data_IF_704071770812
#
_entry.id   IF_704071770812
#
_cell.length_a   1.000
_cell.length_b   1.000
_cell.length_c   1.000
_cell.angle_alpha   90.00
_cell.angle_beta   90.00
_cell.angle_gamma   90.00
#
_symmetry.space_group_name_H-M   'P 1'
#
loop_
_entity.id
_entity.type
_entity.pdbx_description
1 polymer ?
#
# COMPACT_ATOMS: atom_id res chain seq x y z
N UNK A 1 -0.08 -18.00 -12.85
CA UNK A 1 -0.89 -16.98 -12.53
C UNK A 1 -1.01 -16.88 -10.83
N UNK A 2 -0.11 -15.78 -10.76
CA UNK A 2 0.01 -15.27 -9.36
C UNK A 2 -1.26 -15.16 -8.66
N UNK A 3 -1.41 -16.32 -7.59
CA UNK A 3 -2.99 -15.98 -6.83
C UNK A 3 -3.44 -15.12 -5.96
N UNK A 4 -1.83 -14.19 -5.76
CA UNK A 4 -2.08 -13.09 -4.41
C UNK A 4 -2.02 -11.97 -5.46
N UNK A 5 -1.47 -12.10 -6.77
CA UNK A 5 -1.16 -10.38 -7.79
C UNK A 5 -1.19 -10.61 -8.85
N UNK A 6 -2.24 -9.52 -9.64
CA UNK A 6 -1.85 -9.26 -11.52
C UNK A 6 -0.79 -8.61 -11.44
N UNK A 7 -0.85 -7.40 -10.54
CA UNK A 7 0.28 -6.36 -10.50
C UNK A 7 0.89 -6.28 -9.67
N UNK A 8 2.11 -5.38 -9.36
CA UNK A 8 2.68 -4.87 -8.77
C UNK A 8 1.95 -3.34 -7.89
N UNK A 9 2.28 -2.88 -7.22
CA UNK A 9 1.42 -1.90 -6.59
C UNK A 9 2.07 -0.68 -6.88
N UNK A 10 3.00 -0.65 -7.64
CA UNK A 10 3.67 0.38 -9.06
C UNK A 10 3.40 0.31 -10.41
N UNK A 11 2.82 -0.93 -10.75
CA UNK A 11 2.91 -0.83 -11.93
C UNK A 11 1.81 -0.27 -12.51
N UNK A 12 0.88 -0.18 -12.21
CA UNK A 12 -0.60 0.35 -13.05
C UNK A 12 -0.50 1.86 -13.01
N UNK A 13 -1.01 2.29 -14.33
CA UNK A 13 -0.95 3.33 -15.00
C UNK A 13 -2.02 3.53 -15.65
N UNK A 14 -1.88 4.88 -15.62
CA UNK A 14 -3.62 4.93 -17.03
C UNK A 14 -4.07 4.62 -17.94
N UNK A 15 -3.28 4.00 -18.62
CA UNK A 15 -2.96 2.45 -19.61
C UNK A 15 -4.01 1.48 -19.41
N UNK A 16 -4.02 1.04 -17.62
CA UNK A 16 -4.61 0.07 -17.18
C UNK A 16 -6.52 0.55 -16.71
N UNK A 17 -6.95 1.41 -16.88
CA UNK A 17 -8.45 2.37 -17.18
C UNK A 17 -9.45 1.17 -17.09
N UNK A 18 -10.38 0.99 -16.40
CA UNK A 18 -11.11 0.15 -16.39
C UNK A 18 -10.83 -1.34 -16.13
N UNK A 19 -9.39 -2.33 -16.31
CA UNK A 19 -9.07 -3.23 -16.04
C UNK A 19 -9.64 -3.90 -14.48
N UNK A 20 -9.75 -4.75 -14.41
CA UNK A 20 -9.77 -5.77 -13.16
C UNK A 20 -8.55 -6.36 -12.83
N UNK A 21 -8.00 -5.63 -11.11
CA UNK A 21 -6.86 -6.12 -10.73
C UNK A 21 -6.72 -6.59 -9.47
N UNK A 22 -5.73 -7.57 -9.15
CA UNK A 22 -5.39 -8.34 -7.56
C UNK A 22 -4.38 -7.57 -7.42
N UNK A 23 -4.30 -7.02 -6.06
CA UNK A 23 -3.33 -6.52 -5.58
C UNK A 23 -2.88 -7.17 -4.16
N UNK A 24 -1.60 -6.92 -3.67
CA UNK A 24 -1.71 -7.42 -2.52
C UNK A 24 -0.59 -6.93 -1.61
N UNK A 25 -0.87 -6.26 -0.59
CA UNK A 25 0.51 -5.52 0.19
C UNK A 25 -0.03 -5.27 1.70
N UNK A 26 0.52 -4.49 1.81
CA UNK A 26 0.40 -3.47 3.41
C UNK A 26 -0.23 -2.46 3.40
N UNK A 27 -1.75 -2.25 4.42
CA UNK A 27 -2.01 -1.11 4.45
C UNK A 27 -0.91 -0.11 4.97
N UNK A 28 -0.28 0.81 4.11
CA UNK A 28 0.05 1.98 4.61
C UNK A 28 -0.25 3.01 5.23
N UNK A 29 -1.20 3.92 5.02
CA UNK A 29 -2.04 4.74 5.00
C UNK A 29 -3.66 4.43 5.17
N UNK A 30 -4.07 4.95 6.12
CA UNK A 30 -6.13 4.78 5.88
C UNK A 30 -5.81 6.30 6.14
N UNK A 31 -7.27 6.88 5.27
CA UNK A 31 -7.40 8.44 5.08
C UNK A 31 -9.38 8.23 5.24
N UNK A 32 -9.91 8.19 6.13
CA UNK A 32 -11.96 8.37 6.39
C UNK A 32 -11.81 9.73 6.14
N UNK A 33 -13.06 9.57 5.19
CA UNK A 33 -13.64 11.13 4.74
C UNK A 33 -15.11 11.06 4.57
N UNK A 34 -15.97 10.08 5.74
CA UNK A 34 -16.95 9.84 5.77
C UNK A 34 -17.77 8.60 5.36
N UNK A 35 -17.79 9.34 3.87
CA UNK A 35 -18.18 8.45 2.56
C UNK A 35 -17.47 8.05 2.30
N UNK A 36 -16.10 8.13 2.10
CA UNK A 36 -15.05 6.89 1.50
C UNK A 36 -13.76 6.80 2.10
N UNK A 37 -13.27 5.70 2.15
CA UNK A 37 -11.81 5.27 3.03
C UNK A 37 -11.22 5.24 1.96
N UNK A 38 -10.06 6.10 1.57
CA UNK A 38 -8.93 5.59 1.21
C UNK A 38 -7.83 5.20 1.66
N UNK A 39 -7.06 4.06 0.77
CA UNK A 39 -5.95 2.93 1.74
C UNK A 39 -4.78 3.43 0.56
N UNK A 40 -3.72 3.44 1.63
CA UNK A 40 -2.36 3.36 0.60
C UNK A 40 -2.06 1.72 0.69
N UNK A 41 -1.96 0.75 -0.47
CA UNK A 41 -1.63 -0.29 -0.25
C UNK A 41 0.02 0.00 -0.98
N UNK A 42 0.88 -0.42 0.38
CA UNK A 42 2.37 -0.66 -0.45
C UNK A 42 2.47 -1.84 -0.36
N UNK A 43 3.49 -2.06 -1.38
CA UNK A 43 4.35 -3.23 -1.54
C UNK A 43 6.20 -3.50 -1.59
N UNK A 44 6.54 -4.10 -2.22
CA UNK A 44 8.31 -4.09 -2.44
C UNK A 44 8.40 -2.84 -3.10
N UNK A 45 7.74 -2.18 -4.30
CA UNK A 45 8.20 -1.59 -5.46
C UNK A 45 7.52 -0.20 -5.68
N UNK A 46 5.89 -0.19 -4.54
CA UNK A 46 5.05 1.12 -4.73
C UNK A 46 4.06 1.25 -3.83
N UNK A 47 3.36 2.34 -3.92
CA UNK A 47 2.08 2.17 -3.65
C UNK A 47 0.79 2.75 -4.78
N UNK A 48 -0.32 1.88 -4.26
CA UNK A 48 -1.20 2.23 -5.59
C UNK A 48 -2.52 2.13 -4.17
N UNK A 49 -3.29 3.63 -4.34
CA UNK A 49 -4.27 3.97 -3.35
C UNK A 49 -5.51 3.67 -3.89
N UNK A 50 -6.18 2.51 -3.00
CA UNK A 50 -7.24 1.77 -3.15
C UNK A 50 -8.17 2.69 -2.66
N UNK A 51 -9.97 2.48 -3.02
CA UNK A 51 -11.03 3.05 -2.50
C UNK A 51 -12.15 2.89 -2.31
N UNK A 52 -12.59 2.70 -1.04
CA UNK A 52 -14.12 1.67 -0.82
C UNK A 52 -15.05 2.80 -0.32
N UNK A 53 -16.30 2.69 -1.00
CA UNK A 53 -17.63 3.27 -0.80
C UNK A 53 -18.17 2.77 0.40
N UNK A 54 -18.54 4.29 1.98
CA UNK A 54 -19.63 3.76 3.25
C UNK A 54 -20.85 2.76 2.95
N UNK A 55 -21.21 2.40 1.29
CA UNK A 55 -22.13 1.40 1.38
C UNK A 55 -21.79 0.09 0.88
N UNK A 56 -20.43 -0.01 0.50
CA UNK A 56 -19.90 -1.53 0.25
C UNK A 56 -20.10 -2.41 1.60
N UNK A 57 -20.59 -3.59 1.42
CA UNK A 57 -20.72 -4.37 2.70
C UNK A 57 -19.54 -4.91 3.61
N UNK A 58 -18.30 -4.75 2.71
CA UNK A 58 -16.59 -4.81 3.06
C UNK A 58 -16.51 -3.46 3.99
N UNK A 59 -16.92 -2.58 3.85
CA UNK A 59 -16.16 -1.16 4.45
C UNK A 59 -16.09 -0.73 5.75
N UNK A 60 -17.04 -1.63 6.40
CA UNK A 60 -16.23 -1.93 8.23
C UNK A 60 -15.62 -2.36 8.38
N UNK A 61 -15.30 -4.18 7.60
CA UNK A 61 -14.01 -4.95 8.09
C UNK A 61 -12.85 -4.50 7.64
N UNK A 62 -13.06 -3.79 6.35
CA UNK A 62 -11.66 -3.37 5.99
C UNK A 62 -11.07 -1.95 6.92
N UNK A 63 -12.11 -1.44 7.11
CA UNK A 63 -11.94 0.28 8.23
C UNK A 63 -11.47 -0.19 9.50
N UNK A 64 -11.98 -1.87 9.80
CA UNK A 64 -11.16 -1.98 11.26
C UNK A 64 -10.05 -2.84 11.08
N UNK A 65 -9.13 -3.00 10.39
CA UNK A 65 -7.67 -3.32 9.87
C UNK A 65 -6.81 -2.46 10.47
N UNK A 66 -5.55 -2.13 11.46
CA UNK A 66 -4.86 -1.48 11.75
C UNK A 66 -3.76 -1.43 10.13
N UNK A 67 -3.13 -0.52 10.15
CA UNK A 67 -1.97 -0.49 9.42
C UNK A 67 -1.00 -1.56 9.64
N UNK A 68 -0.02 -1.57 8.55
CA UNK A 68 0.87 -2.82 8.29
C UNK A 68 -0.06 -4.04 8.37
N UNK A 69 -1.75 -4.18 8.26
CA UNK A 69 -2.35 -5.35 8.31
C UNK A 69 -1.97 -6.09 7.03
N UNK A 70 -1.72 -7.28 5.83
CA UNK A 70 -1.71 -7.67 4.98
C UNK A 70 -2.84 -7.98 4.12
N UNK A 71 -3.08 -7.21 3.11
CA UNK A 71 -4.60 -7.11 2.02
C UNK A 71 -4.56 -7.61 1.09
N UNK A 72 -5.31 -8.67 0.51
CA UNK A 72 -5.49 -8.99 -0.86
C UNK A 72 -6.64 -8.24 -1.49
N UNK A 73 -6.40 -7.18 -2.23
CA UNK A 73 -7.27 -6.37 -2.82
C UNK A 73 -8.01 -6.67 -3.97
N UNK A 74 -8.92 -7.15 -4.47
CA UNK A 74 -9.69 -7.55 -5.97
C UNK A 74 -10.29 -6.11 -6.28
N UNK A 75 -10.23 -5.44 -7.26
CA UNK A 75 -10.88 -4.12 -7.75
C UNK A 75 -10.49 -3.27 -9.18
N UNK A 76 -11.46 -2.73 -9.27
CA UNK A 76 -11.60 -1.95 -10.55
C UNK A 76 -10.55 -0.58 -10.79
N UNK A 77 -9.50 -0.79 -11.60
CA UNK A 77 -8.89 0.63 -11.87
C UNK A 77 -9.78 1.53 -12.34
N UNK A 78 -9.88 2.95 -11.97
CA UNK A 78 -9.90 4.18 -12.06
C UNK A 78 -9.41 5.40 -12.46
N UNK A 79 -10.09 6.24 -13.07
CA UNK A 79 -9.13 7.57 -13.28
C UNK A 79 -9.36 8.51 -11.71
N UNK A 80 -8.20 9.06 -10.90
CA UNK A 80 -8.20 10.00 -9.92
C UNK A 80 -9.21 11.25 -11.14
N UNK A 81 -9.94 11.79 -9.54
CA UNK A 81 -10.43 13.27 -10.57
C UNK A 81 -9.35 14.48 -10.48
N UNK A 82 -9.28 15.12 -11.60
CA UNK A 82 -8.45 15.75 -11.72
C UNK A 82 -7.32 16.65 -10.43
N UNK A 83 -8.53 17.13 -9.72
CA UNK A 83 -7.92 17.60 -7.87
C UNK A 83 -7.30 17.11 -7.23
N UNK A 84 -7.57 15.21 -7.17
CA UNK A 84 -7.20 14.33 -6.51
C UNK A 84 -5.64 13.68 -7.00
N UNK A 85 -5.14 13.78 -8.24
CA UNK A 85 -4.20 13.65 -8.72
C UNK A 85 -2.66 13.84 -8.40
N UNK A 86 -1.87 12.79 -8.00
CA UNK A 86 -0.72 12.56 -6.75
C UNK A 86 0.24 12.80 -7.82
N UNK A 87 0.91 14.15 -8.12
CA UNK A 87 2.49 13.76 -9.32
C UNK A 87 3.84 13.38 -8.46
N UNK A 88 3.57 12.94 -7.20
CA UNK A 88 4.46 12.64 -6.31
C UNK A 88 4.55 11.01 -6.48
N UNK A 89 3.45 10.24 -7.32
CA UNK A 89 3.32 8.58 -7.03
C UNK A 89 3.50 8.47 -8.68
N UNK A 90 3.93 6.73 -9.07
CA UNK A 90 3.99 6.84 -10.81
C UNK A 90 2.46 6.27 -10.47
N UNK A 91 1.74 6.04 -9.49
CA UNK A 91 0.51 5.37 -9.62
C UNK A 91 -1.15 6.54 -9.67
N UNK A 92 -0.57 8.12 -9.51
CA UNK A 92 -1.11 8.68 -8.71
C UNK A 92 -1.85 9.75 -9.99
N UNK A 93 -1.97 8.77 -11.09
CA UNK A 93 -3.31 9.55 -11.79
C UNK A 93 -4.79 8.55 -11.97
N UNK A 94 -4.29 7.08 -10.76
CA UNK A 94 -5.62 6.48 -11.17
C UNK A 94 -5.39 6.16 -9.20
N UNK A 95 -6.49 5.33 -9.57
CA UNK A 95 -6.86 4.68 -8.27
C UNK A 95 -7.89 2.78 -8.34
N UNK A 96 -7.65 2.01 -7.22
CA UNK A 96 -8.65 1.31 -7.73
C UNK A 96 -9.57 1.01 -6.79
N UNK A 97 -11.11 1.14 -7.13
CA UNK A 97 -12.21 0.68 -6.44
C UNK A 97 -11.92 -0.77 -6.49
N UNK A 98 -12.22 -0.94 -4.78
CA UNK A 98 -12.48 -1.84 -4.08
C UNK A 98 -13.93 -2.91 -4.30
N UNK A 99 -13.47 -3.68 -5.17
CA UNK A 99 -14.71 -5.28 -5.46
C UNK A 99 -14.79 -6.12 -4.43
N UNK A 100 -13.83 -6.03 -3.79
CA UNK A 100 -13.87 -7.22 -2.93
C UNK A 100 -12.28 -7.21 -2.43
N UNK A 101 -11.98 -7.92 -0.82
CA UNK A 101 -10.89 -7.83 -0.20
C UNK A 101 -10.60 -8.95 0.70
N UNK A 102 -9.67 -9.37 0.78
CA UNK A 102 -8.85 -11.00 1.67
C UNK A 102 -7.93 -9.94 2.65
N UNK A 103 -7.93 -10.57 3.73
CA UNK A 103 -7.40 -10.30 5.15
C UNK A 103 -6.68 -11.66 5.24
N UNK A 104 -5.16 -11.34 4.17
CA UNK A 104 -3.82 -12.37 4.81
C UNK A 104 -3.32 -12.24 6.24
N UNK A 105 -3.02 -11.39 6.80
CA UNK A 105 -2.69 -11.11 7.94
C UNK A 105 -3.22 -9.96 8.91
N UNK A 106 -3.79 -9.90 9.89
CA UNK A 106 -3.86 -8.73 10.76
C UNK A 106 -2.74 -8.04 11.44
N UNK A 107 -2.40 -7.10 11.75
CA UNK A 107 -1.27 -5.99 12.27
C UNK A 107 -1.64 -6.60 13.69
N UNK A 108 -0.98 -6.11 14.70
CA UNK A 108 -0.77 -5.58 15.86
C UNK A 108 -0.28 -4.25 15.91
N UNK A 109 -0.51 -3.44 17.24
CA UNK A 109 0.26 -2.06 17.06
C UNK A 109 0.88 -2.47 17.41
N UNK A 110 1.57 -1.21 16.70
CA UNK A 110 2.75 -0.90 15.65
C UNK A 110 3.77 -0.56 16.54
N UNK A 111 4.77 -1.21 17.48
CA UNK A 111 6.02 -0.70 18.27
C UNK A 111 6.56 0.69 17.70
N UNK A 112 6.92 0.81 16.17
CA UNK A 112 7.48 1.85 15.37
C UNK A 112 5.95 2.04 14.31
N UNK A 113 5.86 3.47 13.57
CA UNK A 113 5.33 3.42 12.68
C UNK A 113 6.42 3.32 11.20
N UNK A 114 5.77 2.60 10.12
CA UNK A 114 6.20 2.42 9.41
C UNK A 114 6.23 3.26 8.12
N UNK A 115 4.50 3.75 8.15
CA UNK A 115 4.63 4.73 7.07
C UNK A 115 5.31 6.44 7.88
N UNK A 116 6.34 6.53 8.90
CA UNK A 116 6.90 7.88 9.24
C UNK A 116 8.11 7.41 9.31
N UNK A 117 8.85 8.89 8.76
CA UNK A 117 10.28 9.08 8.53
C UNK A 117 11.02 9.00 9.81
N UNK A 118 10.01 10.01 11.12
CA UNK A 118 10.68 10.09 12.45
C UNK A 118 11.44 9.56 13.02
N UNK A 119 12.63 9.76 13.37
CA UNK A 119 13.71 9.06 14.07
C UNK A 119 13.30 8.36 15.56
N UNK A 120 13.50 6.95 15.63
CA UNK A 120 13.29 6.39 16.75
C UNK A 120 13.88 6.09 17.27
N UNK A 121 14.52 5.97 18.60
CA UNK A 121 15.80 5.17 19.41
C UNK A 121 16.41 3.78 18.91
N UNK A 122 17.46 3.61 18.64
CA UNK A 122 18.16 2.87 18.06
C UNK A 122 17.83 1.08 18.72
N UNK A 123 17.68 1.00 19.49
CA UNK A 123 17.36 -0.16 20.39
C UNK A 123 16.14 -0.48 19.96
N UNK A 124 15.06 0.47 19.41
CA UNK A 124 13.34 -0.26 19.58
C UNK A 124 13.81 -0.59 17.86
N UNK A 125 14.21 0.19 17.02
CA UNK A 125 15.00 0.11 15.56
C UNK A 125 15.41 -1.41 15.68
N UNK A 126 16.37 -1.92 16.14
CA UNK A 126 17.37 -2.82 15.95
C UNK A 126 16.40 -3.94 16.66
N UNK A 127 15.46 -4.12 17.47
CA UNK A 127 14.63 -5.04 18.04
C UNK A 127 13.57 -5.56 17.02
N UNK A 128 13.30 -4.00 16.14
CA UNK A 128 12.24 -4.54 15.57
C UNK A 128 12.37 -3.99 13.89
N UNK A 129 13.79 -4.61 13.55
CA UNK A 129 14.69 -4.06 12.27
C UNK A 129 13.60 -5.00 11.31
N UNK A 130 12.86 -5.94 11.07
CA UNK A 130 12.19 -6.58 10.50
C UNK A 130 10.70 -5.24 9.88
N UNK A 131 10.65 -4.49 10.83
CA UNK A 131 9.56 -3.60 10.71
C UNK A 131 9.76 -2.20 9.65
N UNK A 132 11.54 -2.23 10.60
CA UNK A 132 12.24 -0.91 10.77
C UNK A 132 12.78 -0.90 8.67
N UNK A 133 13.33 -2.09 8.50
CA UNK A 133 13.31 -2.21 7.33
C UNK A 133 12.30 -1.73 5.77
N UNK A 134 11.20 -2.13 6.15
CA UNK A 134 9.96 -1.29 5.38
C UNK A 134 9.91 0.00 5.03
N UNK A 135 10.86 0.65 6.24
CA UNK A 135 10.66 2.13 6.07
C UNK A 135 11.18 2.65 5.10
N UNK A 136 10.53 3.87 4.15
CA UNK A 136 10.91 4.00 3.11
C UNK A 136 13.01 4.50 2.88
N UNK A 137 13.35 4.84 3.74
CA UNK A 137 14.32 5.67 3.62
C UNK A 137 15.85 4.15 3.70
N UNK A 138 15.40 3.14 4.36
CA UNK A 138 15.86 2.29 4.65
C UNK A 138 16.12 0.91 3.59
N UNK A 139 14.70 0.95 2.96
CA UNK A 139 14.11 -0.15 1.77
C UNK A 139 15.03 0.41 0.86
N UNK A 140 14.83 2.16 0.56
CA UNK A 140 15.63 2.40 -0.73
C UNK A 140 17.50 2.13 -0.17
N UNK A 141 18.00 2.24 0.92
CA UNK A 141 19.69 1.84 1.25
C UNK A 141 19.78 0.74 0.59
N UNK A 142 18.88 -0.28 1.29
CA UNK A 142 18.87 -2.24 0.50
C UNK A 142 19.04 -1.99 -0.75
N UNK A 143 18.04 -1.64 -1.17
CA UNK A 143 17.88 -2.21 -2.86
C UNK A 143 19.03 -1.11 -3.57
N UNK A 144 19.31 0.54 -3.13
CA UNK A 144 20.55 0.55 -3.59
C UNK A 144 21.83 0.02 -3.44
N UNK A 145 22.20 -0.70 -2.05
CA UNK A 145 23.52 -1.29 -1.92
C UNK A 145 23.64 -2.71 -2.82
N UNK A 146 22.32 -3.60 -2.94
CA UNK A 146 21.82 -4.67 -4.36
C UNK A 146 22.11 -4.18 -5.37
N UNK A 147 21.29 -2.68 -5.94
CA UNK A 147 21.58 -2.57 -7.26
C UNK A 147 23.77 -2.23 -7.44
N UNK A 148 24.30 -2.06 -6.75
CA UNK A 148 25.73 -1.47 -6.73
C UNK A 148 26.41 -3.00 -7.01
N UNK A 149 26.05 -3.66 -5.66
CA UNK A 149 26.87 -5.10 -5.58
C UNK A 149 26.36 -5.63 -7.04
N UNK A 150 25.28 -5.99 -7.62
CA UNK A 150 25.05 -6.51 -8.95
C UNK A 150 25.58 -5.96 -10.42
N UNK A 151 25.78 -4.89 -9.67
CA UNK A 151 26.90 -3.82 -10.62
C UNK A 151 28.35 -3.99 -11.25
N UNK A 152 28.73 -4.27 -10.34
CA UNK A 152 30.08 -4.76 -9.97
C UNK A 152 30.31 -6.38 -10.43
#
# INVERSE_FOLDING_TARGET
MNIYRTHYCSDLSSKNLNEEVILSGWIDTKRDHGNLLFIDLRDNYGITQCVIDIKHSKFKLINALGNESVVKIHGKVLKRSDDTINKTLKTGEIEVQINDFETLSTSEVLPLPVNSDIEYGEEVRLKYRYLDLRRNKLHKNILLRNKVISSI
#
